data_IF_131404211157
#
_entry.id   IF_131404211157
#
_cell.length_a   1.000
_cell.length_b   1.000
_cell.length_c   1.000
_cell.angle_alpha   90.00
_cell.angle_beta   90.00
_cell.angle_gamma   90.00
#
_symmetry.space_group_name_H-M   'P 1'
#
loop_
_entity.id
_entity.type
_entity.pdbx_description
1 polymer ?
#
# COMPACT_ATOMS: atom_id res chain seq x y z
N UNK A 1 -66.96 -27.07 25.53
CA UNK A 1 -66.77 -26.03 24.92
C UNK A 1 -65.54 -25.40 24.90
N UNK A 2 -64.36 -25.95 24.78
CA UNK A 2 -63.12 -25.26 25.23
C UNK A 2 -61.72 -25.50 24.04
N UNK A 3 -62.59 -25.58 22.22
CA UNK A 3 -61.68 -25.87 21.72
C UNK A 3 -61.25 -24.65 20.49
N UNK A 4 -61.76 -23.18 20.91
CA UNK A 4 -61.66 -22.44 19.66
C UNK A 4 -60.61 -21.27 20.29
N UNK A 5 -60.78 -21.41 22.01
CA UNK A 5 -59.28 -20.72 22.13
C UNK A 5 -57.16 -20.93 21.93
N UNK A 6 -57.43 -22.60 21.88
CA UNK A 6 -56.28 -22.91 21.53
C UNK A 6 -56.39 -22.71 19.92
N UNK A 7 -56.76 -22.64 19.15
CA UNK A 7 -56.86 -22.63 17.90
C UNK A 7 -56.65 -20.96 17.16
N UNK A 8 -56.95 -20.24 18.20
CA UNK A 8 -56.77 -18.83 17.82
C UNK A 8 -55.57 -18.36 18.44
N UNK A 9 -55.00 -18.83 19.04
CA UNK A 9 -53.23 -18.24 20.06
C UNK A 9 -52.68 -19.38 19.05
N UNK A 10 -52.86 -20.58 18.30
CA UNK A 10 -51.66 -21.13 17.26
C UNK A 10 -51.72 -20.44 16.27
N UNK A 11 -52.65 -19.84 15.57
CA UNK A 11 -52.86 -19.28 14.36
C UNK A 11 -51.82 -18.12 14.29
N UNK A 12 -52.25 -16.86 15.58
CA UNK A 12 -51.30 -15.69 15.95
C UNK A 12 -49.65 -16.04 16.23
N UNK A 13 -49.24 -17.38 16.57
CA UNK A 13 -47.87 -17.66 17.02
C UNK A 13 -47.56 -18.05 15.37
N UNK A 14 -47.91 -18.83 14.37
CA UNK A 14 -47.74 -18.95 13.10
C UNK A 14 -47.91 -17.37 12.28
N UNK A 15 -49.12 -16.62 11.77
CA UNK A 15 -48.66 -14.94 11.80
C UNK A 15 -47.27 -14.85 12.28
N UNK A 16 -46.69 -14.43 13.30
CA UNK A 16 -45.49 -14.08 13.83
C UNK A 16 -44.75 -14.97 13.58
N UNK A 17 -44.07 -16.08 13.31
CA UNK A 17 -43.13 -16.39 12.51
C UNK A 17 -43.00 -16.49 11.18
N UNK A 18 -44.24 -16.48 10.14
CA UNK A 18 -44.15 -16.09 9.08
C UNK A 18 -43.59 -14.61 8.85
N UNK A 19 -44.32 -13.52 10.21
CA UNK A 19 -43.96 -12.08 9.65
C UNK A 19 -42.38 -12.48 9.76
N UNK A 20 -41.80 -12.73 10.68
CA UNK A 20 -40.57 -13.00 11.30
C UNK A 20 -39.50 -13.52 10.19
N UNK A 21 -39.76 -14.86 9.80
CA UNK A 21 -39.31 -15.09 8.44
C UNK A 21 -39.12 -14.18 7.06
N UNK A 22 -40.44 -13.51 6.62
CA UNK A 22 -40.46 -12.19 5.63
C UNK A 22 -39.54 -11.40 6.12
N UNK A 23 -39.61 -10.98 7.55
CA UNK A 23 -38.32 -10.11 7.66
C UNK A 23 -37.36 -9.99 7.35
N UNK A 24 -36.96 -11.59 8.05
CA UNK A 24 -35.19 -12.12 7.83
C UNK A 24 -34.91 -12.21 6.52
N UNK A 25 -35.79 -13.00 6.20
CA UNK A 25 -35.63 -12.64 4.02
C UNK A 25 -35.35 -11.90 3.01
N UNK A 26 -36.51 -10.23 3.71
CA UNK A 26 -36.11 -8.88 3.33
C UNK A 26 -34.23 -8.41 3.76
N UNK A 27 -34.62 -8.34 5.14
CA UNK A 27 -32.96 -8.01 5.24
C UNK A 27 -32.04 -8.71 5.09
N UNK A 28 -32.06 -9.98 5.11
CA UNK A 28 -31.06 -11.02 4.08
C UNK A 28 -30.88 -10.95 2.71
N UNK A 29 -31.84 -10.27 1.74
CA UNK A 29 -31.90 -10.45 0.61
C UNK A 29 -31.33 -8.91 0.06
N UNK A 30 -31.96 -7.48 1.19
CA UNK A 30 -31.38 -6.14 0.94
C UNK A 30 -29.56 -6.19 1.36
N UNK A 31 -29.05 -7.09 2.72
CA UNK A 31 -27.97 -6.90 2.19
C UNK A 31 -26.90 -8.16 1.37
N UNK A 32 -27.67 -8.63 0.43
CA UNK A 32 -26.98 -9.39 -0.34
C UNK A 32 -27.09 -8.62 -2.04
N UNK A 33 -27.73 -7.65 -2.13
CA UNK A 33 -28.27 -6.95 -3.28
C UNK A 33 -27.32 -5.58 -3.25
N UNK A 34 -26.81 -4.93 -2.61
CA UNK A 34 -25.66 -4.33 -2.37
C UNK A 34 -24.35 -5.00 -2.59
N UNK A 35 -24.22 -6.14 -3.00
CA UNK A 35 -22.39 -7.07 -2.88
C UNK A 35 -22.31 -7.32 -4.48
N UNK A 36 -22.59 -6.86 -5.38
CA UNK A 36 -21.94 -6.95 -7.03
C UNK A 36 -21.89 -5.35 -7.74
N UNK A 37 -22.19 -4.44 -7.56
CA UNK A 37 -21.81 -3.13 -8.11
C UNK A 37 -20.26 -3.74 -8.73
N UNK A 38 -19.79 -4.21 -10.13
CA UNK A 38 -18.76 -4.64 -10.50
C UNK A 38 -17.63 -3.65 -9.81
N UNK A 39 -16.73 -3.72 -8.93
CA UNK A 39 -15.26 -2.91 -8.97
C UNK A 39 -14.66 -2.67 -10.15
N UNK A 40 -14.44 -1.72 -10.69
CA UNK A 40 -13.25 -1.82 -11.72
C UNK A 40 -12.67 -1.45 -11.00
N UNK A 41 -11.22 -1.75 -10.57
CA UNK A 41 -10.38 -0.93 -10.24
C UNK A 41 -9.40 -0.04 -10.97
N UNK A 42 -9.51 1.63 -10.49
CA UNK A 42 -9.13 2.37 -11.18
C UNK A 42 -7.49 2.56 -10.66
N UNK A 43 -6.82 2.99 -11.43
CA UNK A 43 -5.68 3.39 -11.04
C UNK A 43 -5.18 4.65 -10.44
N UNK A 44 -4.31 4.98 -9.64
CA UNK A 44 -4.27 5.89 -8.90
C UNK A 44 -3.41 7.19 -9.73
N UNK A 45 -4.31 8.30 -9.74
CA UNK A 45 -3.62 9.06 -10.41
C UNK A 45 -1.89 9.90 -10.09
N UNK A 46 -1.00 9.94 -10.80
CA UNK A 46 0.16 9.76 -10.75
C UNK A 46 0.82 11.59 -9.59
N UNK A 47 -0.52 12.42 -10.53
CA UNK A 47 -0.34 13.77 -9.32
C UNK A 47 -0.40 13.25 -7.68
N UNK A 48 -1.41 12.42 -7.37
CA UNK A 48 -1.48 12.13 -6.08
C UNK A 48 -0.63 11.31 -5.49
N UNK A 49 0.41 10.62 -6.09
CA UNK A 49 1.14 9.55 -5.71
C UNK A 49 2.40 9.75 -4.73
N UNK A 50 2.84 11.70 -5.21
CA UNK A 50 4.11 12.25 -5.06
C UNK A 50 3.57 12.91 -2.99
N UNK A 51 2.14 12.99 -3.39
CA UNK A 51 1.72 13.77 -1.90
C UNK A 51 1.70 11.94 -1.07
N UNK A 52 1.62 11.25 -1.63
CA UNK A 52 1.61 9.64 -0.66
C UNK A 52 2.67 8.96 0.04
N UNK A 53 3.97 9.77 -0.92
CA UNK A 53 5.45 9.05 -0.54
C UNK A 53 5.70 10.23 0.88
N UNK A 54 5.24 10.99 0.50
CA UNK A 54 5.64 12.80 1.76
C UNK A 54 5.45 12.32 3.15
N UNK A 55 3.65 11.68 2.94
CA UNK A 55 2.71 11.53 3.95
C UNK A 55 3.14 10.22 4.56
N UNK A 56 3.71 8.87 3.88
CA UNK A 56 4.73 7.49 4.20
C UNK A 56 5.17 8.05 5.41
N UNK A 57 6.37 8.93 4.77
CA UNK A 57 7.69 9.41 5.60
C UNK A 57 7.35 10.14 7.12
N UNK A 58 6.44 10.75 6.77
CA UNK A 58 5.53 11.98 8.20
C UNK A 58 5.32 10.69 8.51
N UNK A 59 4.48 9.79 8.85
CA UNK A 59 3.53 9.07 9.80
C UNK A 59 5.05 8.15 10.19
N UNK A 60 5.77 7.65 9.40
CA UNK A 60 7.15 7.16 9.90
C UNK A 60 7.68 7.91 11.21
N UNK A 61 8.03 9.19 10.80
CA UNK A 61 8.51 9.84 12.21
C UNK A 61 7.52 10.15 13.23
N UNK A 62 6.15 10.35 12.94
CA UNK A 62 5.23 10.40 14.16
C UNK A 62 4.94 9.51 14.93
N UNK A 63 5.42 7.72 14.54
CA UNK A 63 5.71 6.73 15.39
C UNK A 63 6.64 6.85 16.50
N UNK A 64 7.65 7.81 16.30
CA UNK A 64 8.62 8.15 17.37
C UNK A 64 7.89 8.53 18.89
N UNK A 65 6.99 9.26 18.52
CA UNK A 65 6.74 10.37 19.32
C UNK A 65 4.84 9.56 20.16
N UNK A 66 4.32 9.37 18.85
CA UNK A 66 3.01 9.09 19.09
C UNK A 66 2.71 7.67 17.91
N UNK A 67 2.82 6.58 18.75
CA UNK A 67 2.92 4.91 17.99
C UNK A 67 1.31 4.84 17.53
N UNK A 68 0.50 4.98 18.60
CA UNK A 68 -0.83 4.65 18.18
C UNK A 68 -1.75 5.34 17.44
N UNK A 69 -0.78 7.01 17.28
CA UNK A 69 -1.94 7.63 16.24
C UNK A 69 -0.98 7.39 14.93
N UNK A 70 0.39 7.06 14.69
CA UNK A 70 1.19 6.83 13.83
C UNK A 70 0.65 5.26 13.31
N UNK A 71 0.12 4.85 14.06
CA UNK A 71 -0.74 3.23 13.34
C UNK A 71 -1.79 3.60 12.57
N UNK A 72 -2.42 4.42 13.70
CA UNK A 72 -4.26 4.73 12.95
C UNK A 72 -4.14 5.76 11.79
N UNK A 73 -3.36 6.43 11.58
CA UNK A 73 -2.96 7.31 10.41
C UNK A 73 -2.18 6.39 9.48
N UNK A 74 -1.74 5.49 9.29
CA UNK A 74 -1.10 4.38 8.07
C UNK A 74 -2.34 3.79 7.40
N UNK A 75 -3.07 3.30 8.66
CA UNK A 75 -4.33 2.53 8.15
C UNK A 75 -5.10 3.18 7.70
N UNK A 76 -5.52 4.57 7.87
CA UNK A 76 -6.45 5.56 7.04
C UNK A 76 -5.76 5.86 5.93
N UNK A 77 -4.14 5.82 5.30
CA UNK A 77 -3.65 6.53 4.40
C UNK A 77 -3.93 5.56 3.45
N UNK A 78 -4.04 3.72 3.90
CA UNK A 78 -4.40 2.72 2.90
C UNK A 78 -5.61 2.69 2.60
N UNK A 79 -6.14 3.01 3.49
CA UNK A 79 -7.83 3.08 3.27
C UNK A 79 -8.50 3.96 2.54
N UNK A 80 -7.56 5.25 2.47
CA UNK A 80 -8.06 6.17 0.95
C UNK A 80 -7.38 6.10 0.19
N UNK A 81 -6.41 5.27 0.10
CA UNK A 81 -5.69 4.66 -1.49
C UNK A 81 -6.80 3.73 -2.11
N UNK A 82 -7.54 2.49 -1.15
CA UNK A 82 -8.49 1.84 -1.72
C UNK A 82 -9.36 2.76 -2.40
N UNK A 83 -9.88 3.73 -1.43
CA UNK A 83 -11.31 4.22 -1.75
C UNK A 83 -10.87 4.90 -2.93
N UNK A 84 -9.72 5.75 -3.11
CA UNK A 84 -9.52 6.51 -4.69
C UNK A 84 -9.53 5.18 -5.81
N UNK A 85 -8.96 4.35 -5.36
CA UNK A 85 -9.03 2.89 -6.55
C UNK A 85 -10.38 2.59 -6.84
N UNK A 86 -11.67 3.20 -5.84
CA UNK A 86 -12.35 2.40 -6.17
C UNK A 86 -12.87 1.46 -5.15
N UNK A 87 -12.05 0.52 -4.70
CA UNK A 87 -12.52 -0.05 -3.56
C UNK A 87 -13.58 0.50 -2.49
N UNK A 88 -14.83 -0.15 -1.65
CA UNK A 88 -15.88 0.39 -0.52
C UNK A 88 -15.11 0.47 0.48
N UNK A 89 -15.17 1.50 0.98
CA UNK A 89 -15.37 2.22 3.10
C UNK A 89 -16.01 0.67 3.50
N UNK A 90 -15.16 -0.30 3.99
CA UNK A 90 -15.48 -0.97 4.80
C UNK A 90 -15.04 -1.01 6.18
N UNK A 91 -16.17 -1.31 6.98
CA UNK A 91 -15.36 -0.86 8.78
C UNK A 91 -15.03 -1.54 9.43
N UNK A 92 -14.82 -2.56 8.73
CA UNK A 92 -13.91 -3.84 9.53
C UNK A 92 -12.54 -4.45 8.57
N UNK A 93 -11.71 -4.61 9.00
CA UNK A 93 -10.49 -4.78 8.59
C UNK A 93 -10.04 -5.94 7.96
N UNK A 94 -11.06 -6.86 8.28
CA UNK A 94 -10.84 -8.66 7.95
C UNK A 94 -12.16 -8.28 6.88
N UNK A 95 -13.21 -7.72 6.57
CA UNK A 95 -13.52 -7.32 5.59
C UNK A 95 -12.69 -6.50 4.05
N UNK A 96 -11.85 -5.55 4.49
CA UNK A 96 -10.74 -4.89 3.66
C UNK A 96 -9.68 -6.02 3.61
N UNK A 97 -9.50 -7.01 4.23
CA UNK A 97 -8.39 -7.67 3.63
C UNK A 97 -9.21 -8.86 3.02
N UNK A 98 -10.25 -9.01 2.43
CA UNK A 98 -10.78 -10.03 1.96
C UNK A 98 -10.92 -8.81 0.52
N UNK A 99 -11.16 -7.53 0.53
CA UNK A 99 -11.07 -6.56 -0.70
C UNK A 99 -9.82 -6.34 -1.27
N UNK A 100 -9.15 -6.19 -0.50
CA UNK A 100 -7.34 -6.46 -0.79
C UNK A 100 -6.74 -7.84 -1.17
N UNK A 101 -7.41 -9.15 -0.86
CA UNK A 101 -6.97 -10.17 -1.33
C UNK A 101 -7.30 -10.53 -3.03
N UNK A 102 -8.25 -9.84 -3.51
CA UNK A 102 -8.49 -9.38 -4.75
C UNK A 102 -7.45 -8.56 -5.71
N UNK A 103 -7.06 -7.84 -5.41
CA UNK A 103 -6.12 -7.19 -5.48
C UNK A 103 -4.43 -7.97 -5.74
N UNK A 104 -3.97 -8.23 -4.65
CA UNK A 104 -3.08 -9.01 -4.25
C UNK A 104 -3.25 -9.81 -3.00
N UNK A 105 -3.15 -11.17 -2.79
CA UNK A 105 -3.16 -11.52 -1.90
C UNK A 105 -1.98 -11.53 -0.43
N UNK A 106 -0.67 -10.95 -1.26
CA UNK A 106 0.13 -10.05 -0.02
C UNK A 106 -0.42 -9.50 0.65
N UNK A 107 -0.88 -8.34 0.15
CA UNK A 107 -0.95 -7.24 0.87
C UNK A 107 -2.16 -7.27 1.35
N UNK A 108 -3.06 -8.29 1.76
CA UNK A 108 -4.22 -8.61 2.23
C UNK A 108 -3.31 -9.37 3.62
N UNK A 109 -2.70 -9.92 3.76
CA UNK A 109 -2.46 -10.72 4.61
C UNK A 109 -1.50 -9.60 5.72
N UNK A 110 -0.59 -8.88 5.21
CA UNK A 110 0.29 -7.91 5.48
C UNK A 110 -0.84 -7.08 6.62
N UNK A 111 -1.93 -6.57 5.69
CA UNK A 111 -3.19 -5.54 6.41
C UNK A 111 -4.10 -6.41 7.39
N UNK A 112 -4.20 -7.28 7.29
CA UNK A 112 -5.14 -8.62 8.34
C UNK A 112 -4.46 -8.41 9.50
N UNK A 113 -2.76 -8.80 9.72
CA UNK A 113 -2.00 -9.44 10.82
C UNK A 113 -1.76 -7.74 11.33
N UNK A 114 -1.86 -7.01 10.54
CA UNK A 114 -1.95 -5.34 11.14
C UNK A 114 -3.51 -4.77 11.48
N UNK A 115 -4.46 -5.32 11.07
CA UNK A 115 -5.54 -5.11 11.64
C UNK A 115 -5.89 -5.82 12.64
N UNK A 116 -5.30 -6.90 13.47
CA UNK A 116 -5.55 -7.56 14.65
C UNK A 116 -5.05 -7.13 15.61
N UNK A 117 -4.11 -5.68 15.86
CA UNK A 117 -3.69 -5.04 17.07
C UNK A 117 -4.63 -5.09 17.85
N UNK A 118 -4.38 -4.85 18.97
CA UNK A 118 -5.63 -5.06 20.65
C UNK A 118 -4.85 -3.46 20.82
N UNK A 119 -5.76 -3.21 21.93
CA UNK A 119 -5.96 -1.93 22.66
C UNK A 119 -4.40 -1.65 23.60
N UNK A 120 -4.32 -2.98 23.91
CA UNK A 120 -3.32 -2.98 25.10
C UNK A 120 -1.66 -3.78 24.14
N UNK A 121 -1.65 -3.44 22.80
CA UNK A 121 -0.75 -3.76 21.85
C UNK A 121 0.77 -2.74 22.45
N UNK A 122 1.94 -3.74 22.88
CA UNK A 122 3.07 -3.30 22.72
C UNK A 122 3.15 -2.13 21.80
N UNK A 123 4.69 -1.40 22.15
CA UNK A 123 5.06 -0.84 20.84
C UNK A 123 5.79 -1.51 19.81
N UNK A 124 6.53 -3.08 20.30
CA UNK A 124 7.03 -3.31 19.78
C UNK A 124 5.49 -3.97 18.02
N UNK A 125 4.56 -4.70 19.15
CA UNK A 125 3.55 -4.64 17.80
C UNK A 125 3.15 -3.89 16.96
N UNK A 126 2.98 -2.50 17.66
CA UNK A 126 2.08 -1.06 16.98
C UNK A 126 3.77 -0.95 15.58
N UNK A 127 4.87 -1.03 15.84
CA UNK A 127 5.70 -1.03 14.91
C UNK A 127 5.89 -2.12 14.07
N UNK A 128 5.50 -3.01 14.56
CA UNK A 128 4.87 -4.64 12.95
C UNK A 128 3.45 -4.11 12.27
N UNK A 129 2.95 -3.84 12.68
CA UNK A 129 1.18 -3.35 12.25
C UNK A 129 1.34 -2.35 11.73
N UNK A 130 2.27 -0.98 11.95
CA UNK A 130 3.14 0.12 11.39
C UNK A 130 3.41 -0.49 9.88
N UNK A 131 4.57 -0.81 9.86
CA UNK A 131 5.09 -1.29 8.98
C UNK A 131 4.16 -2.31 8.40
N UNK A 132 3.63 -2.78 8.20
CA UNK A 132 2.53 -3.92 7.50
C UNK A 132 1.63 -2.88 6.79
N UNK A 133 1.44 -1.57 7.31
CA UNK A 133 0.32 -0.92 6.55
C UNK A 133 0.95 -0.06 5.63
N UNK A 134 2.93 0.47 5.75
CA UNK A 134 3.39 1.03 5.17
C UNK A 134 3.81 0.33 3.75
N UNK A 135 4.26 -1.14 4.37
CA UNK A 135 4.87 -1.95 2.81
C UNK A 135 3.30 -1.88 2.16
N UNK A 136 2.45 -1.93 2.85
CA UNK A 136 1.23 -2.37 1.50
C UNK A 136 0.94 -0.75 0.92
N UNK A 137 1.00 0.21 1.74
CA UNK A 137 1.01 1.45 0.91
C UNK A 137 1.87 2.05 -0.14
N UNK A 138 3.13 1.73 -0.06
CA UNK A 138 4.56 1.84 -0.75
C UNK A 138 4.11 0.81 -2.61
N UNK A 139 3.78 -0.33 -2.10
CA UNK A 139 3.56 -1.05 -3.09
C UNK A 139 2.53 -0.84 -4.08
N UNK A 140 1.13 -0.33 -3.63
CA UNK A 140 0.16 -0.06 -3.98
C UNK A 140 0.55 1.23 -4.99
N UNK A 141 1.40 2.28 -4.49
CA UNK A 141 2.57 3.49 -4.94
C UNK A 141 3.02 2.97 -6.13
N UNK A 142 3.94 2.03 -6.20
CA UNK A 142 4.94 1.11 -7.09
C UNK A 142 4.24 0.76 -7.80
N UNK A 143 3.00 -0.32 -7.80
CA UNK A 143 2.22 -0.57 -9.18
C UNK A 143 1.66 0.67 -9.98
N UNK A 144 1.12 1.26 -9.09
CA UNK A 144 0.87 2.55 -9.93
C UNK A 144 1.76 3.40 -11.01
N UNK A 145 2.58 3.66 -10.19
CA UNK A 145 4.02 4.03 -11.02
C UNK A 145 3.87 3.24 -11.78
N UNK A 146 4.44 1.98 -11.69
CA UNK A 146 5.08 0.93 -12.58
C UNK A 146 3.50 0.76 -14.06
N UNK A 147 2.26 1.07 -13.23
CA UNK A 147 1.12 1.25 -14.88
C UNK A 147 1.45 2.25 -15.77
N UNK A 148 1.52 3.43 -14.85
CA UNK A 148 1.93 5.18 -15.76
C UNK A 148 2.80 4.87 -16.87
N UNK A 149 3.72 3.94 -16.31
CA UNK A 149 4.75 3.62 -16.46
C UNK A 149 4.99 3.54 -17.80
N UNK A 150 4.30 1.93 -18.04
CA UNK A 150 4.59 1.26 -19.31
C UNK A 150 2.84 2.08 -20.23
N UNK A 151 2.02 2.77 -19.68
CA UNK A 151 1.02 3.68 -20.30
C UNK A 151 2.03 4.66 -21.21
N UNK A 152 2.72 5.48 -20.86
CA UNK A 152 3.50 6.46 -21.23
C UNK A 152 4.44 5.45 -22.52
N UNK A 153 5.22 4.72 -22.36
CA UNK A 153 6.08 3.66 -23.23
C UNK A 153 5.52 3.46 -24.17
N UNK A 154 4.38 2.83 -24.23
CA UNK A 154 3.22 2.57 -24.84
C UNK A 154 2.67 3.73 -26.05
N UNK A 155 2.38 5.12 -25.33
CA UNK A 155 2.39 5.57 -26.03
C UNK A 155 3.34 6.50 -27.44
N UNK A 156 4.58 6.64 -26.52
CA UNK A 156 5.21 6.74 -27.19
C UNK A 156 6.50 6.25 -28.20
N UNK A 157 6.05 5.08 -28.63
CA UNK A 157 6.22 3.98 -29.73
C UNK A 157 5.18 4.13 -30.91
N UNK A 158 4.21 4.70 -30.36
CA UNK A 158 2.96 4.75 -31.97
C UNK A 158 2.41 6.83 -32.08
N UNK A 159 3.63 7.15 -31.57
CA UNK A 159 4.09 8.71 -32.49
C UNK A 159 4.86 8.29 -33.75
N UNK A 160 3.59 8.90 -34.88
CA UNK A 160 4.70 8.17 -36.11
C UNK A 160 5.86 9.67 -36.40
N UNK A 161 7.07 9.07 -36.97
CA UNK A 161 8.06 9.99 -36.60
C UNK A 161 7.63 11.77 -37.67
N UNK A 162 7.85 12.26 -36.53
CA UNK A 162 7.11 13.87 -37.00
C UNK A 162 8.19 13.96 -38.52
N UNK A 163 7.15 14.08 -39.52
CA UNK A 163 8.29 14.63 -40.73
C UNK A 163 8.99 15.86 -41.19
N UNK A 164 10.17 15.54 -40.21
CA UNK A 164 11.69 16.80 -40.56
C UNK A 164 10.99 17.42 -42.04
N UNK A 165 10.52 18.62 -41.79
CA UNK A 165 11.10 19.27 -43.03
C UNK A 165 12.08 19.54 -44.08
N UNK A 166 12.48 18.60 -44.78
CA UNK A 166 13.76 18.31 -45.63
C UNK A 166 14.22 20.03 -45.71
N UNK A 167 15.43 20.22 -45.31
CA UNK A 167 15.96 21.31 -45.61
C UNK A 167 17.03 21.58 -46.85
N UNK A 168 16.91 21.99 -47.80
CA UNK A 168 17.66 21.67 -49.31
C UNK A 168 19.07 22.58 -48.30
N UNK A 169 19.77 21.92 -48.38
CA UNK A 169 21.24 22.73 -48.41
C UNK A 169 20.87 24.09 -48.95
N UNK A 170 22.83 24.77 -49.36
CA UNK A 170 23.67 25.09 -50.24
C UNK A 170 25.15 24.21 -50.36
N UNK A 171 25.51 24.21 -51.17
CA UNK A 171 26.91 23.03 -51.66
C UNK A 171 28.00 23.71 -51.19
N UNK A 172 29.25 23.05 -51.39
CA UNK A 172 30.26 23.39 -50.63
C UNK A 172 31.84 24.05 -50.99
N UNK A 173 32.53 24.65 -50.30
CA UNK A 173 33.91 24.87 -50.75
C UNK A 173 34.64 25.34 -49.85
N UNK A 174 36.00 25.12 -50.01
CA UNK A 174 36.96 25.47 -49.41
C UNK A 174 37.63 24.82 -47.87
N UNK A 175 38.53 23.74 -48.12
CA UNK A 175 39.70 23.54 -47.61
C UNK A 175 41.13 24.06 -48.53
N UNK A 176 42.33 24.03 -47.70
CA UNK A 176 42.99 24.14 -46.34
C UNK A 176 43.71 24.81 -45.98
N UNK A 177 44.39 25.11 -44.45
CA UNK A 177 45.63 25.00 -44.00
C UNK A 177 45.93 25.35 -42.67
N UNK A 178 46.78 24.58 -42.27
CA UNK A 178 47.09 24.96 -40.84
C UNK A 178 47.39 23.73 -40.12
N UNK A 179 48.53 22.86 -40.23
CA UNK A 179 48.82 22.26 -38.87
C UNK A 179 49.39 22.59 -37.90
N UNK A 180 50.29 21.88 -36.18
CA UNK A 180 49.80 20.82 -36.15
C UNK A 180 50.12 20.75 -34.47
N UNK A 181 49.92 19.16 -34.30
CA UNK A 181 50.60 18.98 -32.61
C UNK A 181 50.15 19.22 -31.43
N UNK A 182 49.89 18.81 -30.06
CA UNK A 182 51.00 18.04 -29.68
C UNK A 182 49.76 17.28 -28.61
N UNK A 183 50.51 15.80 -28.70
CA UNK A 183 51.21 15.05 -27.52
C UNK A 183 50.49 15.47 -26.02
N UNK A 184 50.94 14.15 -25.79
CA UNK A 184 50.65 13.43 -23.98
C UNK A 184 50.59 14.42 -23.07
N UNK A 185 49.76 14.21 -22.16
CA UNK A 185 50.08 14.15 -20.76
C UNK A 185 49.75 12.53 -20.00
N UNK A 186 49.97 11.55 -19.47
CA UNK A 186 49.38 10.89 -18.42
C UNK A 186 49.58 11.26 -16.95
N UNK A 187 49.04 10.34 -16.10
CA UNK A 187 49.65 10.29 -14.77
C UNK A 187 49.25 11.83 -13.91
N UNK A 188 49.61 11.88 -12.68
CA UNK A 188 49.72 10.66 -11.44
C UNK A 188 48.72 11.05 -10.18
N UNK A 189 48.28 9.82 -9.79
CA UNK A 189 48.49 9.40 -7.93
C UNK A 189 47.97 10.84 -7.40
N UNK A 190 47.61 10.75 -6.30
CA UNK A 190 47.78 10.37 -4.78
C UNK A 190 46.53 9.95 -4.10
N UNK A 191 46.63 8.89 -3.38
CA UNK A 191 46.16 8.39 -2.20
C UNK A 191 46.39 8.71 -0.66
N UNK A 192 45.93 8.50 0.21
CA UNK A 192 46.14 8.13 1.32
C UNK A 192 44.11 7.51 1.78
N UNK A 193 44.05 6.46 1.83
CA UNK A 193 45.20 5.03 2.87
C UNK A 193 45.14 5.66 4.53
N UNK A 194 44.18 5.03 5.16
CA UNK A 194 44.13 4.55 7.00
C UNK A 194 44.02 5.76 7.86
N UNK A 195 43.13 5.52 8.84
CA UNK A 195 43.27 4.56 9.79
C UNK A 195 42.22 5.41 10.36
N UNK A 196 40.88 4.63 11.62
CA UNK A 196 41.54 3.90 12.84
C UNK A 196 40.46 3.22 13.13
N UNK A 197 40.37 1.88 13.99
CA UNK A 197 39.87 1.00 14.76
C UNK A 197 39.66 1.83 16.07
N UNK A 198 39.02 1.53 17.03
CA UNK A 198 39.08 0.79 17.84
C UNK A 198 38.21 -0.08 18.13
N UNK A 199 38.32 -1.52 18.66
CA UNK A 199 37.89 -2.71 19.11
C UNK A 199 37.71 -2.80 20.59
N UNK A 200 36.79 -3.46 21.31
CA UNK A 200 36.80 -3.73 22.69
C UNK A 200 36.40 -3.17 23.32
N UNK A 201 34.74 -3.28 24.49
CA UNK A 201 34.86 -4.01 25.57
C UNK A 201 34.16 -4.84 25.72
N UNK A 202 34.74 -6.27 26.06
CA UNK A 202 34.49 -7.28 26.69
C UNK A 202 34.34 -7.45 28.18
N UNK A 203 33.11 -7.31 28.47
CA UNK A 203 32.75 -7.35 30.34
C UNK A 203 31.88 -8.97 30.44
N UNK A 204 32.46 -10.10 30.65
CA UNK A 204 32.04 -11.14 30.90
C UNK A 204 31.43 -11.04 32.84
N UNK A 205 30.68 -12.08 33.14
CA UNK A 205 30.33 -12.68 34.09
C UNK A 205 29.40 -11.41 34.94
N UNK A 206 28.81 -12.27 36.03
CA UNK A 206 27.99 -13.75 35.96
C UNK A 206 26.72 -14.24 36.94
N UNK A 207 26.03 -14.48 37.13
CA UNK A 207 25.62 -15.12 38.53
C UNK A 207 24.65 -16.41 38.18
N UNK A 208 25.12 -17.84 38.93
CA UNK A 208 24.23 -18.58 38.61
C UNK A 208 23.55 -18.21 40.04
N UNK A 209 22.21 -19.00 40.31
CA UNK A 209 21.40 -19.89 41.01
C UNK A 209 21.70 -19.88 42.30
N UNK A 210 20.76 -20.12 43.41
CA UNK A 210 19.96 -21.48 42.74
C UNK A 210 18.58 -21.65 43.16
N UNK A 211 18.20 -22.85 43.12
CA UNK A 211 16.71 -23.08 43.86
C UNK A 211 16.95 -23.97 45.24
N UNK A 212 16.11 -23.23 45.74
CA UNK A 212 15.14 -24.78 46.69
C UNK A 212 14.35 -24.05 47.87
N UNK A 213 13.17 -24.61 48.14
CA UNK A 213 12.31 -23.98 49.05
C UNK A 213 10.84 -24.48 48.70
#
# INVERSE_FOLDING_TARGET
MGVTMQSTTLWLIVAIVVVAIIVLAVIGFMSRRGRRVGFEPRALAVEDLEGREDRIDEIERMFVHQPREAVAAARLQVDEMLSRMGYPVRLTAVERSRDLAHFNRGYADRYRTAGELRDDASTEEMRRALKGYLDTAREIVGEAKGRAGLDRTARQDTEPPAVRPAVEGPAPGVRPAGQPAVEERPVTEDRPAVEDRPAVEDRRAGEERPATG
#
